data_IF_965270552552
#
_entry.id   IF_965270552552
#
_cell.length_a   1.000
_cell.length_b   1.000
_cell.length_c   1.000
_cell.angle_alpha   90.00
_cell.angle_beta   90.00
_cell.angle_gamma   90.00
#
_symmetry.space_group_name_H-M   'P 1'
#
loop_
_entity.id
_entity.type
_entity.pdbx_description
1 polymer ?
#
# COMPACT_ATOMS: atom_id res chain seq x y z
N UNK A 1 23.01 -61.02 20.54
CA UNK A 1 22.22 -61.23 19.92
C UNK A 1 22.47 -60.47 18.93
N UNK A 2 21.92 -61.44 17.92
CA UNK A 2 21.06 -61.07 16.47
C UNK A 2 22.26 -60.09 15.21
N UNK A 3 22.55 -60.75 15.19
CA UNK A 3 23.07 -60.26 13.38
C UNK A 3 22.10 -60.37 12.74
N UNK A 4 22.43 -59.45 11.55
CA UNK A 4 21.27 -59.62 9.83
C UNK A 4 22.14 -58.27 9.49
N UNK A 5 22.73 -58.43 8.24
CA UNK A 5 22.93 -57.35 7.27
C UNK A 5 21.62 -57.21 6.15
N UNK A 6 21.48 -56.19 5.19
CA UNK A 6 20.86 -55.79 4.06
C UNK A 6 20.77 -54.43 3.63
N UNK A 7 21.79 -55.20 2.14
CA UNK A 7 21.97 -53.47 1.77
C UNK A 7 21.01 -53.67 0.69
N UNK A 8 20.94 -53.16 -0.55
CA UNK A 8 20.51 -51.76 -1.05
C UNK A 8 19.20 -51.76 -1.69
N UNK A 9 18.32 -51.10 -2.29
CA UNK A 9 17.74 -50.73 -3.22
C UNK A 9 17.25 -49.21 -3.14
N UNK A 10 17.47 -48.86 -4.61
CA UNK A 10 16.47 -48.06 -5.50
C UNK A 10 15.87 -46.25 -4.87
N UNK A 11 15.46 -45.26 -5.55
CA UNK A 11 15.37 -44.78 -6.78
C UNK A 11 15.73 -43.63 -6.78
N UNK A 12 16.67 -43.14 -7.46
CA UNK A 12 16.43 -41.45 -8.01
C UNK A 12 14.79 -41.18 -8.47
N UNK A 13 14.20 -40.56 -8.55
CA UNK A 13 13.08 -40.17 -8.73
C UNK A 13 13.77 -38.63 -8.80
N UNK A 14 14.29 -38.28 -9.69
CA UNK A 14 14.19 -37.20 -11.26
C UNK A 14 12.68 -36.87 -11.99
N UNK A 15 11.79 -36.62 -11.05
CA UNK A 15 10.71 -36.31 -11.78
C UNK A 15 10.09 -34.78 -12.02
N UNK A 16 10.41 -34.26 -13.33
CA UNK A 16 10.09 -32.57 -13.86
C UNK A 16 8.60 -32.12 -13.15
N UNK A 17 8.89 -31.13 -12.27
CA UNK A 17 8.30 -29.96 -12.21
C UNK A 17 7.96 -29.39 -13.63
N UNK A 18 7.19 -29.64 -14.62
CA UNK A 18 6.77 -29.18 -15.72
C UNK A 18 6.14 -27.80 -15.24
N UNK A 19 6.20 -26.68 -15.34
CA UNK A 19 5.19 -25.66 -15.73
C UNK A 19 3.66 -25.33 -15.28
N UNK A 20 3.66 -25.27 -13.98
CA UNK A 20 2.56 -24.62 -13.80
C UNK A 20 3.07 -23.16 -14.19
N UNK A 21 3.01 -22.31 -14.82
CA UNK A 21 2.74 -20.81 -15.36
C UNK A 21 1.83 -20.21 -14.29
N UNK A 22 1.62 -19.68 -13.24
CA UNK A 22 0.87 -19.02 -12.56
C UNK A 22 0.71 -17.70 -13.75
N UNK A 23 -0.72 -17.81 -14.84
CA UNK A 23 -0.76 -16.76 -15.26
C UNK A 23 -1.53 -15.22 -14.35
N UNK A 24 -0.72 -14.98 -13.24
CA UNK A 24 -1.28 -14.03 -12.66
C UNK A 24 -2.19 -13.06 -13.34
N UNK A 25 -2.99 -12.89 -13.33
CA UNK A 25 -4.10 -11.81 -14.40
C UNK A 25 -3.23 -10.41 -13.36
N UNK A 26 -2.44 -9.64 -14.44
CA UNK A 26 -1.79 -8.28 -13.74
C UNK A 26 -3.31 -7.21 -13.82
N UNK A 27 -3.67 -7.56 -12.37
CA UNK A 27 -5.33 -6.49 -12.39
C UNK A 27 -4.76 -5.41 -12.28
N UNK A 28 -4.90 -4.50 -13.16
CA UNK A 28 -4.21 -2.91 -13.83
C UNK A 28 -4.77 -1.92 -12.90
N UNK A 29 -3.26 -1.40 -12.22
CA UNK A 29 -3.88 -0.64 -10.62
C UNK A 29 -4.27 0.78 -11.22
N UNK A 30 -5.51 1.23 -10.69
CA UNK A 30 -6.04 2.74 -11.40
C UNK A 30 -4.78 3.67 -10.81
N UNK A 31 -4.86 4.29 -11.62
CA UNK A 31 -3.58 5.82 -12.06
C UNK A 31 -4.61 7.08 -11.81
N UNK A 32 -4.29 7.75 -11.13
CA UNK A 32 -4.90 8.90 -10.78
C UNK A 32 -3.92 10.24 -10.82
N UNK A 33 -4.61 11.28 -11.33
CA UNK A 33 -3.78 12.64 -11.54
C UNK A 33 -4.55 13.47 -10.35
N UNK A 34 -3.60 13.74 -9.64
CA UNK A 34 -3.61 13.99 -8.32
C UNK A 34 -2.84 15.32 -8.35
N UNK A 35 -3.82 16.44 -8.45
CA UNK A 35 -3.54 18.43 -8.26
C UNK A 35 -3.41 18.65 -6.64
N UNK A 36 -3.79 18.02 -6.08
CA UNK A 36 -3.83 18.31 -4.11
C UNK A 36 -4.88 17.31 -3.84
N UNK A 37 -5.18 17.94 -2.12
CA UNK A 37 -5.24 16.83 -1.14
C UNK A 37 -6.03 18.01 -0.26
N UNK A 38 -7.64 17.76 -0.08
CA UNK A 38 -8.42 18.42 0.73
C UNK A 38 -8.61 17.66 2.58
N UNK A 39 -8.19 18.22 3.10
CA UNK A 39 -8.49 17.85 4.06
C UNK A 39 -9.63 18.31 5.33
N UNK A 40 -10.68 17.85 5.65
CA UNK A 40 -12.13 18.08 6.10
C UNK A 40 -11.62 18.20 7.47
N UNK A 41 -12.21 19.14 8.18
CA UNK A 41 -12.51 19.57 9.26
C UNK A 41 -11.26 19.73 10.36
N UNK A 42 -9.88 19.78 9.60
CA UNK A 42 -8.47 20.94 10.08
C UNK A 42 -8.56 21.44 10.63
N UNK A 43 -8.82 22.06 12.16
CA UNK A 43 -8.74 22.85 12.32
C UNK A 43 -7.49 23.41 13.65
N UNK A 44 -7.09 22.36 14.19
CA UNK A 44 -5.85 21.51 14.68
C UNK A 44 -4.22 22.19 14.94
N UNK A 45 -4.36 22.22 13.30
CA UNK A 45 -3.04 21.99 12.39
C UNK A 45 -3.04 22.81 11.32
N UNK A 46 -2.11 24.20 11.01
CA UNK A 46 -1.88 24.94 9.90
C UNK A 46 -2.15 24.17 8.42
N UNK A 47 -2.94 25.11 7.56
CA UNK A 47 -3.11 24.71 6.40
C UNK A 47 -1.53 24.17 5.22
N UNK A 48 -0.43 25.32 5.86
CA UNK A 48 0.75 24.91 5.24
C UNK A 48 1.23 24.02 5.66
N UNK A 49 1.22 23.33 6.80
CA UNK A 49 1.70 21.95 6.99
C UNK A 49 0.81 20.70 6.54
N UNK A 50 -0.38 20.69 6.59
CA UNK A 50 -0.72 19.65 5.48
C UNK A 50 -0.86 19.65 4.40
N UNK A 51 -0.72 20.90 3.51
CA UNK A 51 0.12 20.88 2.26
C UNK A 51 1.77 20.45 2.41
N UNK A 52 2.47 20.56 3.04
CA UNK A 52 3.91 20.37 3.30
C UNK A 52 3.80 18.57 3.49
N UNK A 53 3.03 18.50 4.35
CA UNK A 53 2.58 16.85 4.41
C UNK A 53 2.36 16.38 3.26
N UNK A 54 1.44 16.60 2.59
CA UNK A 54 0.83 15.81 0.99
C UNK A 54 1.40 16.15 -0.04
N UNK A 55 2.42 17.08 -0.59
CA UNK A 55 3.00 17.76 -1.49
C UNK A 55 3.85 16.39 -1.98
N UNK A 56 4.62 15.33 -1.79
CA UNK A 56 5.08 14.36 -2.13
C UNK A 56 4.20 13.64 -2.95
N UNK A 57 2.92 13.37 -2.61
CA UNK A 57 2.12 12.47 -3.36
C UNK A 57 1.01 12.90 -4.63
N UNK A 58 1.84 14.36 -4.57
CA UNK A 58 0.15 15.22 -6.02
C UNK A 58 1.48 14.60 -6.91
N UNK A 59 0.53 14.75 -8.15
CA UNK A 59 0.99 14.34 -9.28
C UNK A 59 0.49 13.35 -10.98
N UNK A 60 0.67 12.91 -11.34
CA UNK A 60 0.23 11.93 -12.69
C UNK A 60 0.70 10.94 -11.96
N UNK A 61 0.16 9.55 -12.41
CA UNK A 61 0.61 8.02 -12.08
C UNK A 61 0.26 7.99 -10.83
N UNK A 62 -0.19 8.52 -10.18
CA UNK A 62 -0.60 8.32 -8.22
C UNK A 62 -1.76 6.93 -8.12
N UNK A 63 -1.21 6.35 -7.27
CA UNK A 63 -2.17 4.65 -7.33
C UNK A 63 -3.14 5.18 -5.73
N UNK A 64 -4.16 4.23 -5.78
CA UNK A 64 -4.03 4.47 -4.84
C UNK A 64 -3.14 4.33 -3.08
N UNK A 65 -2.15 3.67 -3.44
CA UNK A 65 -1.23 3.26 -2.24
C UNK A 65 -1.00 4.38 -2.07
N UNK A 66 -0.33 5.59 -2.93
CA UNK A 66 0.04 6.84 -2.78
C UNK A 66 -0.69 7.50 -1.81
N UNK A 67 -2.06 7.49 -1.99
CA UNK A 67 -3.35 8.02 -1.53
C UNK A 67 -3.64 7.85 -0.04
N UNK A 68 -3.05 6.79 0.46
CA UNK A 68 -3.19 6.07 1.54
C UNK A 68 -1.63 6.51 2.30
N UNK A 69 -0.74 7.23 1.54
CA UNK A 69 0.51 7.37 2.09
C UNK A 69 0.32 8.70 2.32
N UNK A 70 -0.70 9.56 1.65
CA UNK A 70 -0.60 11.07 1.85
C UNK A 70 -1.72 10.93 3.14
N UNK A 71 -2.65 10.04 3.70
CA UNK A 71 -3.61 9.94 4.38
C UNK A 71 -2.56 9.62 6.08
N UNK A 72 -1.59 8.58 5.65
CA UNK A 72 -0.79 8.31 6.85
C UNK A 72 0.11 9.69 6.88
N UNK A 73 0.58 10.21 6.11
CA UNK A 73 1.40 11.56 6.45
C UNK A 73 0.95 12.21 7.25
N UNK A 74 -0.09 12.95 6.83
CA UNK A 74 -1.46 13.55 7.70
C UNK A 74 -1.79 13.21 9.38
N UNK A 75 -2.06 11.71 9.04
CA UNK A 75 -1.94 11.21 10.37
C UNK A 75 -0.64 11.45 11.40
N UNK A 76 0.36 10.99 11.06
CA UNK A 76 1.93 11.17 11.51
C UNK A 76 2.13 12.79 12.33
N UNK A 77 1.70 14.02 11.29
CA UNK A 77 1.50 14.86 11.43
C UNK A 77 0.53 15.37 12.87
N UNK A 78 -0.75 15.07 12.82
CA UNK A 78 -1.53 15.01 13.99
C UNK A 78 -0.85 14.34 15.28
N UNK A 79 -0.09 13.05 15.19
CA UNK A 79 0.42 12.60 15.76
C UNK A 79 1.68 13.43 16.57
N UNK A 80 2.58 13.79 15.66
CA UNK A 80 3.31 14.62 16.06
C UNK A 80 3.35 16.39 17.03
N UNK A 81 2.43 16.66 16.58
CA UNK A 81 1.68 17.82 17.00
C UNK A 81 1.14 17.44 18.57
N UNK A 82 0.92 16.10 18.98
CA UNK A 82 -0.16 15.64 20.11
C UNK A 82 -1.81 15.11 19.95
N UNK A 83 -1.62 15.54 19.31
CA UNK A 83 -3.51 15.11 18.47
C UNK A 83 -3.70 13.32 17.99
N UNK A 84 -3.06 12.90 19.00
CA UNK A 84 -3.32 10.93 18.80
C UNK A 84 -4.39 10.67 18.66
N UNK A 85 -5.64 11.16 19.42
CA UNK A 85 -7.02 11.00 19.10
C UNK A 85 -7.71 11.09 17.71
N UNK A 86 -7.25 12.07 16.73
CA UNK A 86 -7.36 12.54 15.97
C UNK A 86 -7.72 10.91 14.78
N UNK A 87 -8.09 10.67 14.14
CA UNK A 87 -8.42 9.85 12.86
C UNK A 87 -8.09 10.89 11.45
N UNK A 88 -7.25 10.19 10.67
CA UNK A 88 -7.44 10.79 9.07
C UNK A 88 -7.86 9.30 8.39
N UNK A 89 -9.02 9.43 7.21
CA UNK A 89 -9.78 8.47 6.47
C UNK A 89 -9.40 8.97 5.36
N UNK A 90 -9.59 8.13 4.35
CA UNK A 90 -9.80 8.53 2.98
C UNK A 90 -11.70 8.12 2.72
N UNK A 91 -12.36 9.18 2.33
CA UNK A 91 -13.84 8.16 1.85
C UNK A 91 -13.87 7.89 0.49
N UNK A 92 -15.22 7.30 0.68
CA UNK A 92 -15.59 6.67 -1.10
C UNK A 92 -15.79 8.66 -1.94
N UNK A 93 -15.05 8.18 -2.71
CA UNK A 93 -15.44 9.52 -3.71
C UNK A 93 -14.82 9.22 -4.90
N UNK A 94 -15.30 10.20 -6.23
CA UNK A 94 -14.91 10.15 -7.30
C UNK A 94 -14.10 11.10 -7.11
N UNK A 95 -12.61 10.78 -7.77
CA UNK A 95 -11.38 12.12 -8.22
C UNK A 95 -11.68 13.13 -9.19
N UNK A 96 -12.56 13.59 -9.03
CA UNK A 96 -13.01 14.99 -10.02
C UNK A 96 -12.27 16.12 -9.97
N UNK A 97 -11.22 16.48 -10.99
CA UNK A 97 -10.56 17.57 -10.63
C UNK A 97 -9.01 17.54 -10.06
N UNK A 98 -8.90 16.20 -10.02
CA UNK A 98 -8.09 16.24 -9.33
C UNK A 98 -7.36 16.37 -7.52
N UNK A 99 -8.59 16.82 -7.18
CA UNK A 99 -8.41 16.90 -5.60
C UNK A 99 -8.95 15.62 -4.52
N UNK A 100 -8.23 15.35 -4.14
CA UNK A 100 -8.48 14.23 -3.06
C UNK A 100 -8.70 14.67 -1.87
N UNK A 101 -10.11 14.34 -1.01
CA UNK A 101 -10.69 14.20 0.27
C UNK A 101 -10.00 13.39 1.17
N UNK A 102 -9.34 13.69 1.98
CA UNK A 102 -9.19 13.05 3.86
C UNK A 102 -9.67 13.88 4.53
#
# INVERSE_FOLDING_TARGET
MMKRACLPVALAVSMLLAGVSPAFAQAEEAVFQVSGFSVSGATLVEDAELQDATRPYVGAGRTFAHIEQARAAVQALYVARGYGAVQVVVPEQEVTGGVVRL
#
